data_IF_602372475035
#
_entry.id   IF_602372475035
#
_cell.length_a   1.000
_cell.length_b   1.000
_cell.length_c   1.000
_cell.angle_alpha   90.00
_cell.angle_beta   90.00
_cell.angle_gamma   90.00
#
_symmetry.space_group_name_H-M   'P 1'
#
loop_
_entity.id
_entity.type
_entity.pdbx_description
1 polymer ?
#
# COMPACT_ATOMS: atom_id res chain seq x y z
N UNK A 1 0.06 1.65 -32.52
CA UNK A 1 -0.17 -0.10 -33.35
C UNK A 1 -1.24 -0.45 -32.48
N UNK A 2 -1.74 -0.18 -31.55
CA UNK A 2 -3.41 -0.73 -31.01
C UNK A 2 -4.43 0.81 -30.49
N UNK A 3 -5.30 1.01 -31.59
CA UNK A 3 -5.96 2.17 -31.34
C UNK A 3 -7.35 1.27 -30.31
N UNK A 4 -7.37 2.00 -29.66
CA UNK A 4 -8.90 1.55 -28.68
C UNK A 4 -8.55 0.51 -27.43
N UNK A 5 -7.51 -0.07 -26.87
CA UNK A 5 -6.80 -0.59 -25.82
C UNK A 5 -6.56 0.59 -24.91
N UNK A 6 -7.45 0.13 -23.73
CA UNK A 6 -7.38 0.74 -22.75
C UNK A 6 -6.78 -0.51 -21.54
N UNK A 7 -6.38 0.15 -20.85
CA UNK A 7 -5.45 -0.68 -19.61
C UNK A 7 -6.08 -0.49 -18.34
N UNK A 8 -6.14 -1.00 -17.43
CA UNK A 8 -6.53 -1.13 -16.16
C UNK A 8 -6.03 -0.65 -15.17
N UNK A 9 -5.22 0.96 -15.30
CA UNK A 9 -4.41 1.30 -14.74
C UNK A 9 -4.53 1.80 -13.54
N UNK A 10 -5.43 1.71 -12.85
CA UNK A 10 -5.89 1.55 -11.60
C UNK A 10 -6.33 0.63 -10.56
N UNK A 11 -6.69 -0.40 -11.18
CA UNK A 11 -6.51 -1.67 -11.00
C UNK A 11 -4.78 -2.11 -10.88
N UNK A 12 -4.11 -2.28 -11.59
CA UNK A 12 -2.32 -2.21 -11.60
C UNK A 12 -1.68 -1.26 -10.84
N UNK A 13 -2.23 0.16 -10.53
CA UNK A 13 -1.70 0.89 -9.31
C UNK A 13 -2.05 0.24 -7.72
N UNK A 14 -3.29 -0.09 -7.67
CA UNK A 14 -3.86 -0.90 -6.58
C UNK A 14 -3.14 -1.83 -6.18
N UNK A 15 -2.82 -2.53 -7.15
CA UNK A 15 -2.39 -3.66 -6.81
C UNK A 15 -0.73 -3.56 -6.29
N UNK A 16 0.08 -2.72 -7.03
CA UNK A 16 1.15 -2.81 -6.39
C UNK A 16 1.03 -2.21 -5.21
N UNK A 17 0.19 -1.18 -4.84
CA UNK A 17 -0.07 -0.63 -3.31
C UNK A 17 0.34 -1.73 -2.29
N UNK A 18 -0.83 -2.71 -2.81
CA UNK A 18 -1.24 -4.08 -1.79
C UNK A 18 0.04 -4.56 -1.61
N UNK A 19 0.76 -5.31 -2.72
CA UNK A 19 1.90 -5.80 -2.46
C UNK A 19 3.02 -4.92 -1.29
N UNK A 20 3.11 -3.59 -1.90
CA UNK A 20 3.69 -2.91 -0.96
C UNK A 20 3.90 -2.98 0.30
N UNK A 21 2.20 -2.75 1.18
CA UNK A 21 1.73 -2.75 2.06
C UNK A 21 1.92 -4.23 3.09
N UNK A 22 2.04 -5.54 2.10
CA UNK A 22 3.01 -6.67 2.02
C UNK A 22 3.87 -6.73 2.99
N UNK A 23 5.01 -5.57 2.20
CA UNK A 23 6.35 -5.76 2.20
C UNK A 23 6.45 -5.01 3.91
N UNK A 24 5.81 -4.09 3.73
CA UNK A 24 5.96 -2.99 4.84
C UNK A 24 5.15 -3.78 6.15
N UNK A 25 4.47 -4.77 6.18
CA UNK A 25 3.81 -5.75 7.43
C UNK A 25 4.85 -6.60 7.27
N UNK A 26 5.78 -7.27 6.70
CA UNK A 26 6.65 -8.28 6.95
C UNK A 26 8.04 -7.38 7.35
N UNK A 27 8.35 -6.17 7.18
CA UNK A 27 9.37 -5.67 7.46
C UNK A 27 8.94 -5.32 9.68
N UNK A 28 7.58 -4.84 9.61
CA UNK A 28 6.76 -4.51 11.07
C UNK A 28 6.94 -5.73 12.00
N UNK A 29 6.59 -7.28 11.71
CA UNK A 29 6.69 -8.08 11.85
C UNK A 29 7.92 -8.10 12.86
N UNK A 30 9.00 -8.15 11.84
CA UNK A 30 10.71 -8.56 12.13
C UNK A 30 10.55 -7.58 13.24
N UNK A 31 10.73 -6.81 12.98
CA UNK A 31 10.98 -5.50 14.11
C UNK A 31 10.20 -5.47 15.26
N UNK A 32 9.21 -5.78 15.63
CA UNK A 32 8.40 -6.09 16.83
C UNK A 32 9.06 -7.19 17.12
N UNK A 33 9.65 -8.58 16.65
CA UNK A 33 10.61 -9.30 17.57
C UNK A 33 11.77 -9.10 18.10
N UNK A 34 12.27 -7.58 17.56
CA UNK A 34 13.46 -7.49 17.72
C UNK A 34 14.06 -6.84 18.96
N UNK A 35 13.04 -6.78 19.76
CA UNK A 35 13.18 -5.95 21.19
C UNK A 35 14.29 -6.33 21.89
N UNK A 36 14.56 -5.83 22.85
CA UNK A 36 15.85 -6.23 23.66
C UNK A 36 15.43 -5.86 25.18
N UNK A 37 15.18 -6.60 25.83
CA UNK A 37 14.99 -6.26 27.69
C UNK A 37 14.44 -5.16 27.53
N UNK A 38 14.25 -4.03 28.13
CA UNK A 38 13.56 -2.83 28.62
C UNK A 38 12.80 -1.97 27.14
N UNK A 39 13.03 -2.06 26.11
CA UNK A 39 13.01 -1.19 24.66
C UNK A 39 13.20 -1.61 23.54
N UNK A 40 11.98 -1.73 22.70
CA UNK A 40 12.26 -1.69 21.26
C UNK A 40 12.86 -0.46 20.26
N UNK A 41 14.11 -0.48 19.89
CA UNK A 41 14.96 0.43 19.20
C UNK A 41 14.55 0.67 18.10
N UNK A 42 13.89 -0.13 17.56
CA UNK A 42 12.70 -0.10 16.19
C UNK A 42 11.62 0.98 16.11
N UNK A 43 11.49 1.52 16.69
CA UNK A 43 10.16 2.10 16.86
C UNK A 43 9.74 3.13 15.75
N UNK A 44 11.17 3.65 15.16
CA UNK A 44 11.33 4.71 14.03
C UNK A 44 10.95 4.46 12.79
N UNK A 45 11.43 3.08 12.62
CA UNK A 45 10.85 2.15 11.85
C UNK A 45 9.68 1.54 11.38
N UNK A 46 8.85 1.30 12.50
CA UNK A 46 8.20 0.67 12.48
C UNK A 46 6.95 1.59 12.58
N UNK A 47 7.11 2.64 13.11
CA UNK A 47 6.24 4.22 12.72
C UNK A 47 6.29 4.53 11.22
N UNK A 48 7.52 4.02 10.49
CA UNK A 48 7.57 4.98 8.97
C UNK A 48 6.70 3.85 8.12
N UNK A 49 7.16 3.00 8.44
CA UNK A 49 5.95 1.87 7.55
C UNK A 49 5.34 1.34 7.49
N UNK A 50 4.39 1.71 8.56
CA UNK A 50 3.10 2.17 9.36
C UNK A 50 2.32 3.09 8.76
N UNK A 51 3.03 4.01 8.57
CA UNK A 51 2.43 5.62 8.26
C UNK A 51 2.63 5.64 6.65
N UNK A 52 3.51 5.40 6.38
CA UNK A 52 3.36 4.97 4.66
C UNK A 52 2.37 3.60 4.37
N UNK A 53 2.16 3.11 4.68
CA UNK A 53 1.29 1.99 4.66
C UNK A 53 -0.33 2.41 4.06
N UNK A 54 -0.94 3.19 5.24
CA UNK A 54 -1.99 3.79 5.71
C UNK A 54 -2.04 5.09 4.54
N UNK A 55 -1.02 6.02 4.13
CA UNK A 55 -1.31 7.12 3.10
C UNK A 55 -1.51 6.79 1.98
N UNK A 56 -0.49 5.36 1.62
CA UNK A 56 -0.33 5.12 0.23
C UNK A 56 -2.10 3.70 0.07
N UNK A 57 -2.66 3.42 1.09
CA UNK A 57 -4.03 2.92 0.86
C UNK A 57 -4.68 3.63 1.17
N UNK A 58 -4.89 5.02 1.30
CA UNK A 58 -5.96 6.05 1.13
C UNK A 58 -5.55 6.97 0.16
N UNK A 59 -4.30 7.03 -0.66
CA UNK A 59 -4.72 7.87 -1.74
C UNK A 59 -4.97 6.80 -2.33
N UNK A 60 -4.21 5.41 -2.77
CA UNK A 60 -4.70 4.48 -3.82
C UNK A 60 -6.52 4.05 -3.63
N UNK A 61 -7.09 4.43 -2.33
CA UNK A 61 -8.63 4.01 -2.45
C UNK A 61 -9.08 4.81 -2.94
N UNK A 62 -8.89 6.30 -2.96
CA UNK A 62 -9.35 7.50 -3.19
C UNK A 62 -9.31 7.67 -5.31
N UNK A 63 -7.53 7.37 -5.17
CA UNK A 63 -7.82 7.15 -7.10
C UNK A 63 -8.74 5.92 -7.59
N UNK A 64 -8.43 4.97 -6.97
CA UNK A 64 -9.36 3.55 -7.33
C UNK A 64 -11.04 4.02 -7.51
N UNK A 65 -11.32 4.94 -6.39
CA UNK A 65 -12.49 5.05 -6.47
C UNK A 65 -13.03 5.93 -7.39
N UNK A 66 -12.38 7.11 -7.55
CA UNK A 66 -12.63 8.38 -8.59
C UNK A 66 -12.68 8.13 -9.73
N UNK A 67 -11.15 7.48 -10.53
CA UNK A 67 -10.97 7.25 -11.85
C UNK A 67 -10.89 5.11 -12.42
N UNK A 68 -11.86 4.46 -11.34
CA UNK A 68 -12.06 3.29 -11.68
C UNK A 68 -13.40 2.96 -11.67
N UNK A 69 -13.61 3.13 -10.06
CA UNK A 69 -15.09 2.56 -9.76
C UNK A 69 -16.38 3.29 -9.81
N UNK A 70 -16.31 4.72 -9.96
CA UNK A 70 -17.56 5.26 -9.99
C UNK A 70 -17.83 5.21 -11.46
N UNK A 71 -16.88 4.89 -12.53
CA UNK A 71 -17.50 5.19 -13.55
C UNK A 71 -17.80 3.70 -14.33
N UNK A 72 -17.69 2.64 -14.02
CA UNK A 72 -18.17 1.41 -14.17
C UNK A 72 -19.42 1.16 -14.86
N UNK A 73 -19.41 0.65 -15.60
CA UNK A 73 -21.23 0.34 -16.50
C UNK A 73 -21.25 -1.04 -16.60
N UNK A 74 -22.49 -1.76 -16.18
CA UNK A 74 -22.66 -3.21 -16.02
C UNK A 74 -23.13 -4.17 -17.99
#
# INVERSE_FOLDING_TARGET
IMPGKVNPTQCEALTQVCIQVFGNNAALTFAGSQGHFELNVYNPLMAYNFLQSVQLLADASISFTDNCVVGIEA
#
